data_IF_313719634322
#
_entry.id   IF_313719634322
#
_cell.length_a   1.000
_cell.length_b   1.000
_cell.length_c   1.000
_cell.angle_alpha   90.00
_cell.angle_beta   90.00
_cell.angle_gamma   90.00
#
_symmetry.space_group_name_H-M   'P 1'
#
loop_
_entity.id
_entity.type
_entity.pdbx_description
1 polymer ?
#
# COMPACT_ATOMS: atom_id res chain seq x y z
N UNK A 1 17.85 57.15 -59.28
CA UNK A 1 17.58 55.87 -58.99
C UNK A 1 17.08 55.14 -57.71
N UNK A 2 16.39 54.74 -57.58
CA UNK A 2 16.40 53.80 -55.99
C UNK A 2 15.15 52.65 -56.71
N UNK A 3 15.82 51.23 -56.14
CA UNK A 3 14.90 50.03 -56.15
C UNK A 3 14.98 50.35 -54.70
N UNK A 4 13.93 49.13 -54.78
CA UNK A 4 13.16 49.27 -53.42
C UNK A 4 12.59 47.61 -53.50
N UNK A 5 13.69 46.51 -52.18
CA UNK A 5 13.28 45.51 -52.13
C UNK A 5 12.03 44.87 -51.75
N UNK A 6 12.23 43.54 -52.27
CA UNK A 6 10.71 42.56 -52.04
C UNK A 6 11.42 42.15 -50.55
N UNK A 7 10.26 42.17 -49.21
CA UNK A 7 9.99 41.67 -47.93
C UNK A 7 9.52 40.00 -48.14
N UNK A 8 10.41 39.17 -47.43
CA UNK A 8 10.57 38.23 -46.97
C UNK A 8 9.88 38.08 -45.97
N UNK A 9 8.84 37.26 -45.57
CA UNK A 9 8.16 36.95 -44.42
C UNK A 9 9.03 35.79 -43.76
N UNK A 10 9.67 35.91 -42.79
CA UNK A 10 9.91 34.58 -42.29
C UNK A 10 9.11 34.21 -40.86
N UNK A 11 8.55 32.91 -40.91
CA UNK A 11 7.20 33.07 -39.95
C UNK A 11 8.61 31.92 -38.93
N UNK A 12 8.36 32.07 -37.60
CA UNK A 12 9.14 31.29 -36.83
C UNK A 12 8.09 30.34 -36.06
N UNK A 13 8.49 28.91 -36.34
CA UNK A 13 7.38 27.92 -35.48
C UNK A 13 8.41 27.44 -34.79
N UNK A 14 7.55 27.90 -33.04
CA UNK A 14 8.21 27.30 -32.03
C UNK A 14 7.36 25.75 -32.06
N UNK A 15 8.31 25.00 -32.28
CA UNK A 15 7.61 23.29 -31.66
C UNK A 15 8.32 23.80 -30.03
N UNK A 16 6.72 23.80 -29.16
CA UNK A 16 7.22 23.41 -27.98
C UNK A 16 6.81 21.84 -27.58
N UNK A 17 7.71 21.23 -27.21
CA UNK A 17 7.78 19.81 -27.51
C UNK A 17 7.21 19.68 -25.51
N UNK A 18 5.59 19.19 -25.59
CA UNK A 18 5.08 18.67 -24.85
C UNK A 18 5.65 17.65 -23.71
N UNK A 19 7.13 18.09 -23.29
CA UNK A 19 7.59 17.02 -22.08
C UNK A 19 6.18 17.17 -20.94
N UNK A 20 5.11 15.56 -21.24
CA UNK A 20 4.66 15.44 -19.96
C UNK A 20 5.24 15.22 -19.03
N UNK A 21 5.83 15.93 -18.23
CA UNK A 21 6.02 16.03 -16.72
C UNK A 21 4.97 15.31 -16.42
N UNK A 22 4.88 14.11 -15.61
CA UNK A 22 4.15 13.67 -15.15
C UNK A 22 3.52 14.13 -13.85
N UNK A 23 2.32 15.21 -13.51
CA UNK A 23 2.38 15.71 -11.95
C UNK A 23 2.26 14.61 -10.79
N UNK A 24 3.83 14.95 -10.46
CA UNK A 24 3.51 13.80 -9.07
C UNK A 24 2.34 13.80 -8.61
N UNK A 25 1.39 13.28 -8.08
CA UNK A 25 0.08 13.06 -7.91
C UNK A 25 0.14 13.79 -6.27
N UNK A 26 -0.22 14.69 -5.81
CA UNK A 26 0.20 14.41 -4.20
C UNK A 26 -0.61 13.52 -3.13
N UNK A 27 0.30 12.94 -2.61
CA UNK A 27 -0.48 11.94 -1.23
C UNK A 27 -1.73 12.84 -0.99
N UNK A 28 -2.96 11.63 -0.99
CA UNK A 28 -4.05 12.60 -0.16
C UNK A 28 -3.60 12.70 1.37
N UNK A 29 -2.71 11.69 2.16
CA UNK A 29 -2.30 11.88 3.27
C UNK A 29 -1.54 13.03 3.65
N UNK A 30 -1.55 13.56 4.53
CA UNK A 30 -0.57 15.01 5.30
C UNK A 30 0.10 14.21 6.19
N UNK A 31 1.13 15.39 6.87
CA UNK A 31 2.26 15.04 7.73
C UNK A 31 1.00 14.71 8.75
N UNK A 32 0.94 13.67 10.27
CA UNK A 32 0.64 13.04 11.17
C UNK A 32 -0.88 13.01 11.46
N UNK A 33 -1.68 13.17 10.26
CA UNK A 33 -2.54 12.42 9.50
C UNK A 33 -2.68 10.88 10.46
N UNK A 34 -4.15 10.54 11.09
CA UNK A 34 -4.49 9.59 11.33
C UNK A 34 -5.36 8.66 10.23
N UNK A 35 -4.60 7.26 9.89
CA UNK A 35 -5.47 6.45 9.04
C UNK A 35 -5.96 5.57 9.59
N UNK A 36 -7.34 5.31 9.44
CA UNK A 36 -8.69 4.18 9.62
C UNK A 36 -8.34 3.03 8.97
N UNK A 37 -7.96 1.87 8.61
CA UNK A 37 -8.01 0.70 7.69
C UNK A 37 -9.59 0.18 7.59
N UNK A 38 -9.92 -0.07 7.18
CA UNK A 38 -11.25 -0.64 7.74
C UNK A 38 -11.58 -1.85 6.67
N UNK A 39 -12.77 -2.92 6.67
CA UNK A 39 -13.73 -3.67 6.20
C UNK A 39 -13.53 -5.14 7.28
N UNK A 40 -13.72 -6.00 6.57
CA UNK A 40 -13.96 -7.50 6.72
C UNK A 40 -13.14 -8.08 7.98
N UNK A 41 -13.59 -9.98 7.53
CA UNK A 41 -12.62 -11.07 7.73
C UNK A 41 -11.52 -10.39 7.11
N UNK A 42 -11.06 -10.31 6.02
CA UNK A 42 -9.90 -10.05 5.03
C UNK A 42 -8.89 -9.25 6.03
N UNK A 43 -10.04 -7.75 6.31
CA UNK A 43 -8.88 -6.76 7.17
C UNK A 43 -8.75 -7.29 8.54
N UNK A 44 -9.32 -8.07 9.34
CA UNK A 44 -9.36 -8.94 10.21
C UNK A 44 -7.96 -9.73 9.96
N UNK A 45 -7.85 -10.00 9.28
CA UNK A 45 -6.23 -11.26 8.70
C UNK A 45 -4.79 -10.16 9.07
N UNK A 46 -4.99 -8.67 9.32
CA UNK A 46 -3.89 -7.76 9.54
C UNK A 46 -2.82 -8.16 8.27
N UNK A 47 -2.74 -8.83 7.42
CA UNK A 47 -1.69 -8.67 6.25
C UNK A 47 -1.91 -7.41 5.81
N UNK A 48 -2.70 -6.70 4.74
CA UNK A 48 -2.57 -5.59 3.66
C UNK A 48 -2.09 -4.48 4.56
N UNK A 49 -2.99 -4.22 6.01
CA UNK A 49 -3.41 -3.27 7.02
C UNK A 49 -1.63 -3.12 7.74
N UNK A 50 -0.97 -4.39 7.63
CA UNK A 50 0.28 -3.99 8.20
C UNK A 50 1.22 -3.68 7.17
N UNK A 51 0.88 -4.04 5.88
CA UNK A 51 2.09 -3.72 5.09
C UNK A 51 2.06 -2.12 4.05
N UNK A 52 0.55 -1.66 4.60
CA UNK A 52 0.39 -0.62 4.81
C UNK A 52 0.96 0.46 5.70
N UNK A 53 0.87 0.34 6.47
CA UNK A 53 1.42 0.82 7.85
C UNK A 53 2.92 0.37 8.05
N UNK A 54 3.62 -0.14 7.44
CA UNK A 54 5.37 -0.42 7.14
C UNK A 54 5.40 0.27 6.01
N UNK A 55 4.71 0.21 5.20
CA UNK A 55 5.54 1.25 3.83
C UNK A 55 5.24 2.54 4.09
N UNK A 56 4.34 2.94 5.37
CA UNK A 56 4.16 4.49 5.53
C UNK A 56 5.08 4.82 6.62
N UNK A 57 5.35 3.53 7.63
CA UNK A 57 5.94 4.45 8.46
C UNK A 57 7.74 4.49 8.07
N UNK A 58 8.30 3.07 7.13
CA UNK A 58 9.72 3.04 6.61
C UNK A 58 10.10 3.83 5.36
N UNK A 59 8.92 3.36 4.50
CA UNK A 59 9.04 4.07 3.21
C UNK A 59 8.93 5.88 3.01
N UNK A 60 8.23 6.38 3.84
CA UNK A 60 7.33 7.41 3.98
C UNK A 60 7.50 8.16 5.44
N UNK A 61 8.86 8.20 6.16
CA UNK A 61 8.69 8.22 7.35
C UNK A 61 8.25 9.76 7.94
N UNK A 62 8.48 10.86 6.60
CA UNK A 62 8.19 11.98 6.91
C UNK A 62 7.03 12.24 7.00
N UNK A 63 6.20 11.62 6.42
CA UNK A 63 4.56 11.63 6.59
C UNK A 63 4.05 11.55 8.01
N UNK A 64 4.82 10.76 8.71
CA UNK A 64 4.46 10.78 10.17
C UNK A 64 3.18 10.57 10.65
N UNK A 65 2.18 9.24 9.73
CA UNK A 65 1.26 8.84 9.72
C UNK A 65 0.88 7.62 10.88
N UNK A 66 -0.12 7.96 11.31
CA UNK A 66 -0.56 6.83 12.54
C UNK A 66 -1.52 6.19 11.93
N UNK A 67 -1.14 4.88 11.58
CA UNK A 67 -2.38 3.61 11.25
C UNK A 67 -3.21 3.43 12.31
N UNK A 68 -4.13 2.65 11.67
CA UNK A 68 -5.18 1.81 13.04
C UNK A 68 -5.72 0.79 11.91
N UNK A 69 -6.45 -0.70 12.22
CA UNK A 69 -7.34 -1.10 11.73
C UNK A 69 -8.28 -1.69 12.47
N UNK A 70 -9.22 -1.64 11.56
CA UNK A 70 -11.03 -1.81 12.43
C UNK A 70 -11.32 -3.18 11.45
N UNK A 71 -10.82 -4.32 11.43
CA UNK A 71 -11.02 -5.47 10.84
C UNK A 71 -12.15 -6.50 11.75
N UNK A 72 -12.95 -6.46 10.67
CA UNK A 72 -14.18 -7.68 11.65
C UNK A 72 -14.91 -8.27 10.45
N UNK A 73 -14.35 -10.12 10.82
CA UNK A 73 -14.83 -10.87 10.11
C UNK A 73 -16.72 -11.44 10.12
N UNK A 74 -17.22 -11.09 8.45
CA UNK A 74 -18.35 -11.59 8.48
C UNK A 74 -18.97 -10.32 8.04
N UNK A 75 -18.64 -8.96 8.83
CA UNK A 75 -19.25 -7.75 8.72
C UNK A 75 -19.34 -7.27 7.00
N UNK A 76 -20.46 -6.60 6.79
CA UNK A 76 -20.76 -6.00 5.63
C UNK A 76 -21.06 -4.40 6.27
N UNK A 77 -20.94 -3.81 4.93
CA UNK A 77 -20.96 -2.30 4.84
C UNK A 77 -21.87 -1.41 5.88
N UNK A 78 -23.53 -2.04 6.12
CA UNK A 78 -24.28 -1.41 6.94
C UNK A 78 -24.24 -2.26 8.36
N UNK A 79 -23.17 -3.26 8.33
CA UNK A 79 -22.90 -3.78 9.99
C UNK A 79 -21.81 -2.75 10.52
N UNK A 80 -20.54 -2.16 9.95
CA UNK A 80 -20.16 -1.22 10.07
C UNK A 80 -20.36 0.47 10.23
N UNK A 81 -21.09 0.85 9.29
CA UNK A 81 -21.93 2.00 9.60
C UNK A 81 -23.02 1.94 10.60
N UNK A 82 -23.42 1.16 11.21
CA UNK A 82 -24.19 0.97 12.51
C UNK A 82 -23.22 1.10 13.89
N UNK A 83 -22.26 1.08 13.72
CA UNK A 83 -21.08 1.12 14.93
C UNK A 83 -20.08 2.13 14.61
N UNK A 84 -20.26 2.83 13.80
CA UNK A 84 -19.09 3.98 13.75
C UNK A 84 -19.04 4.82 14.98
N UNK A 85 -19.83 5.48 15.78
CA UNK A 85 -20.06 6.29 16.57
C UNK A 85 -19.74 5.47 17.91
N UNK A 86 -19.41 4.56 18.34
CA UNK A 86 -18.85 3.54 19.32
C UNK A 86 -17.45 3.04 18.52
N UNK A 87 -17.43 3.05 17.53
CA UNK A 87 -15.97 2.08 17.32
C UNK A 87 -14.76 2.78 16.59
N UNK A 88 -15.25 3.84 15.56
CA UNK A 88 -14.51 4.38 15.32
C UNK A 88 -14.10 6.06 15.19
N UNK A 89 -15.32 6.86 15.56
CA UNK A 89 -15.68 7.91 15.73
C UNK A 89 -14.68 9.00 16.96
N UNK A 90 -14.78 8.20 18.19
CA UNK A 90 -13.84 8.40 18.82
C UNK A 90 -12.38 8.17 18.86
N UNK A 91 -12.15 7.91 17.47
CA UNK A 91 -10.39 7.80 17.50
C UNK A 91 -9.92 8.88 16.71
N UNK A 92 -11.01 9.40 15.99
CA UNK A 92 -10.98 11.03 15.57
C UNK A 92 -9.53 10.64 14.11
N UNK A 93 -10.47 9.84 12.88
CA UNK A 93 -9.40 9.67 11.90
C UNK A 93 -9.63 10.65 10.80
N UNK A 94 -8.68 10.92 10.23
CA UNK A 94 -8.11 12.06 9.22
C UNK A 94 -8.71 11.53 7.91
N UNK A 95 -8.17 10.18 7.44
CA UNK A 95 -8.49 9.62 6.41
C UNK A 95 -8.82 8.19 6.65
N UNK A 96 -9.70 7.92 6.07
CA UNK A 96 -9.96 5.96 5.81
C UNK A 96 -9.95 5.64 4.52
N UNK A 97 -9.87 3.84 4.72
CA UNK A 97 -10.03 3.51 3.80
C UNK A 97 -11.25 1.99 3.94
N UNK A 98 -12.11 1.86 2.90
CA UNK A 98 -13.12 1.00 3.46
C UNK A 98 -12.56 -0.18 2.34
N UNK A 99 -13.09 -1.09 2.43
CA UNK A 99 -12.55 -2.51 1.88
C UNK A 99 -13.67 -3.70 2.55
N UNK A 100 -14.82 -3.48 1.41
CA UNK A 100 -16.90 -4.21 1.73
C UNK A 100 -16.45 -4.55 0.69
N UNK A 101 -17.41 -5.69 0.35
CA UNK A 101 -17.90 -6.01 -0.74
C UNK A 101 -18.50 -7.76 -0.51
N UNK A 102 -16.98 -8.48 -0.14
CA UNK A 102 -17.30 -9.92 0.31
C UNK A 102 -18.04 -10.57 0.93
N UNK A 103 -18.49 -9.95 1.82
CA UNK A 103 -20.09 -10.84 2.57
C UNK A 103 -21.20 -10.22 2.06
N UNK A 104 -21.10 -8.81 1.84
CA UNK A 104 -22.60 -7.93 1.05
C UNK A 104 -22.97 -8.93 0.03
N UNK A 105 -21.91 -9.43 -1.01
CA UNK A 105 -22.34 -10.32 -2.26
C UNK A 105 -23.09 -11.26 -1.77
N UNK A 106 -23.02 -11.51 -0.31
CA UNK A 106 -23.52 -12.67 -0.07
C UNK A 106 -23.50 -14.57 -0.59
N UNK A 107 -22.37 -14.27 -1.29
CA UNK A 107 -21.92 -15.94 -1.39
C UNK A 107 -23.20 -16.57 -3.15
N UNK A 108 -23.34 -15.64 -4.24
CA UNK A 108 -24.49 -15.66 -5.04
C UNK A 108 -24.13 -15.06 -5.93
N UNK A 109 -25.08 -15.16 -7.16
CA UNK A 109 -25.49 -14.39 -8.28
C UNK A 109 -26.04 -12.96 -7.63
N UNK A 110 -25.38 -12.01 -8.67
CA UNK A 110 -25.59 -10.47 -8.24
C UNK A 110 -27.14 -10.53 -8.42
N UNK A 111 -27.88 -9.72 -7.75
CA UNK A 111 -29.62 -9.05 -7.65
C UNK A 111 -29.21 -7.67 -7.20
N UNK A 112 -30.22 -6.98 -7.86
CA UNK A 112 -30.19 -5.58 -7.47
C UNK A 112 -31.12 -5.29 -5.94
N UNK A 113 -31.08 -6.15 -5.36
CA UNK A 113 -31.46 -5.90 -3.49
C UNK A 113 -29.60 -6.17 -2.74
N UNK A 114 -29.03 -6.87 -3.61
CA UNK A 114 -27.26 -7.16 -2.79
C UNK A 114 -27.11 -5.65 -3.32
N UNK A 115 -26.88 -5.52 -4.51
CA UNK A 115 -26.38 -3.68 -4.86
C UNK A 115 -26.93 -2.93 -3.72
N UNK A 116 -28.12 -2.69 -3.89
CA UNK A 116 -29.17 -1.30 -3.19
C UNK A 116 -28.13 -1.40 -1.42
N UNK A 117 -28.52 -3.06 -1.12
CA UNK A 117 -28.27 -2.75 0.11
C UNK A 117 -27.05 -2.28 0.57
N UNK A 118 -25.39 -2.85 0.03
CA UNK A 118 -24.22 -2.78 -0.60
C UNK A 118 -24.15 -0.60 -0.58
N UNK A 119 -24.98 -0.57 -1.27
CA UNK A 119 -24.83 0.84 -1.72
C UNK A 119 -24.94 1.93 -0.81
N UNK A 120 -26.14 1.60 0.09
CA UNK A 120 -26.75 2.42 1.23
C UNK A 120 -25.73 2.28 2.37
N UNK A 121 -25.17 1.09 2.85
CA UNK A 121 -23.79 0.93 4.02
C UNK A 121 -22.78 1.76 3.22
N UNK A 122 -22.27 1.90 2.02
CA UNK A 122 -21.35 2.12 2.10
C UNK A 122 -21.36 4.18 1.92
N UNK A 123 -22.83 4.12 1.59
CA UNK A 123 -23.30 5.58 1.11
C UNK A 123 -23.29 6.30 2.89
N UNK A 124 -24.20 5.08 3.51
CA UNK A 124 -24.14 5.57 5.49
C UNK A 124 -22.63 5.99 5.59
N UNK A 125 -21.66 5.19 5.45
CA UNK A 125 -20.59 5.37 5.64
C UNK A 125 -19.75 6.79 5.17
N UNK A 126 -19.75 6.88 4.14
CA UNK A 126 -19.13 8.06 3.19
C UNK A 126 -19.81 9.47 3.69
N UNK A 127 -21.02 9.19 3.78
CA UNK A 127 -21.70 10.44 4.43
C UNK A 127 -21.41 10.97 6.13
N UNK A 128 -21.41 9.97 6.73
CA UNK A 128 -21.01 10.16 8.04
C UNK A 128 -19.39 10.26 8.19
N UNK A 129 -18.71 10.17 7.44
CA UNK A 129 -17.11 10.99 7.22
C UNK A 129 -16.72 12.23 6.56
N UNK A 130 -17.96 12.35 5.66
CA UNK A 130 -17.47 13.73 5.18
C UNK A 130 -18.24 14.85 6.18
N UNK A 131 -19.53 14.38 7.28
CA UNK A 131 -19.82 15.11 8.08
C UNK A 131 -18.78 15.26 9.34
N UNK A 132 -18.03 14.60 9.43
CA UNK A 132 -16.52 14.58 10.11
C UNK A 132 -15.57 15.22 9.57
N UNK A 133 -15.17 15.79 8.36
CA UNK A 133 -14.53 16.39 7.63
C UNK A 133 -13.28 15.26 7.31
N UNK A 134 -13.38 14.06 7.32
CA UNK A 134 -12.95 12.68 6.93
C UNK A 134 -12.76 12.84 5.74
N UNK A 135 -11.85 12.21 5.04
CA UNK A 135 -11.42 11.94 3.80
C UNK A 135 -11.58 10.19 3.71
N UNK A 136 -12.29 10.00 2.43
CA UNK A 136 -12.67 8.51 2.46
C UNK A 136 -11.84 8.06 1.35
N UNK A 137 -10.71 7.00 1.19
CA UNK A 137 -10.45 6.08 -0.15
C UNK A 137 -11.19 4.78 -0.20
N UNK A 138 -12.94 4.65 -1.34
CA UNK A 138 -13.29 3.75 -1.06
C UNK A 138 -12.53 2.73 -2.04
N UNK A 139 -12.86 1.47 -1.49
CA UNK A 139 -12.29 0.52 -1.93
C UNK A 139 -12.96 -0.77 -2.89
N UNK A 140 -12.92 -1.26 -3.29
CA UNK A 140 -13.48 -2.12 -4.07
C UNK A 140 -13.47 -3.79 -3.01
N UNK A 141 -14.50 -4.78 -2.80
CA UNK A 141 -13.49 -6.08 -2.20
C UNK A 141 -12.67 -6.22 -3.43
N UNK A 142 -12.27 -7.60 -2.87
CA UNK A 142 -11.03 -8.67 -3.72
C UNK A 142 -12.11 -9.72 -4.11
N UNK A 143 -11.15 -10.53 -4.69
CA UNK A 143 -11.38 -12.01 -5.19
C UNK A 143 -12.14 -12.82 -4.98
N UNK A 144 -12.70 -13.90 -5.33
CA UNK A 144 -12.81 -15.45 -4.95
C UNK A 144 -11.58 -16.11 -6.08
N UNK A 145 -10.85 -17.06 -5.37
CA UNK A 145 -9.47 -17.53 -6.14
C UNK A 145 -10.67 -18.83 -7.16
N UNK A 146 -10.36 -18.90 -8.40
CA UNK A 146 -10.87 -19.21 -9.51
C UNK A 146 -10.68 -20.94 -9.39
N UNK A 147 -9.86 -21.18 -8.25
CA UNK A 147 -9.75 -22.84 -8.20
C UNK A 147 -9.88 -23.40 -7.03
N UNK A 148 -9.48 -22.28 -5.63
CA UNK A 148 -9.71 -22.86 -4.31
C UNK A 148 -11.34 -22.50 -4.02
N UNK A 149 -11.86 -21.43 -4.58
CA UNK A 149 -13.13 -21.72 -4.19
C UNK A 149 -14.48 -22.68 -4.50
N UNK A 150 -15.25 -22.65 -3.94
CA UNK A 150 -16.34 -23.74 -4.49
C UNK A 150 -15.82 -24.82 -5.33
N UNK A 151 -15.12 -25.53 -4.83
CA UNK A 151 -14.56 -26.60 -5.97
C UNK A 151 -15.26 -27.16 -6.18
N UNK A 152 -16.55 -27.93 -5.59
CA UNK A 152 -17.64 -28.83 -5.74
C UNK A 152 -18.93 -27.95 -6.89
N UNK A 153 -18.49 -26.90 -7.28
CA UNK A 153 -19.62 -26.39 -7.94
C UNK A 153 -19.04 -25.70 -9.34
N UNK A 154 -19.05 -26.06 -10.61
CA UNK A 154 -18.33 -25.56 -11.58
C UNK A 154 -18.70 -23.77 -11.94
N UNK A 155 -17.53 -23.01 -12.16
CA UNK A 155 -17.55 -21.90 -12.86
C UNK A 155 -18.68 -20.86 -11.55
N UNK A 156 -18.53 -21.62 -10.41
CA UNK A 156 -19.12 -20.29 -8.96
C UNK A 156 -18.21 -19.60 -8.64
N UNK A 157 -17.23 -19.95 -9.04
CA UNK A 157 -16.07 -18.35 -9.05
C UNK A 157 -16.65 -17.34 -9.68
N UNK A 158 -16.61 -17.74 -11.00
CA UNK A 158 -17.14 -16.68 -12.31
C UNK A 158 -18.41 -15.89 -12.12
N UNK A 159 -20.08 -17.03 -11.64
CA UNK A 159 -20.44 -16.51 -10.65
C UNK A 159 -20.63 -15.58 -9.26
N UNK A 160 -19.45 -15.56 -8.61
CA UNK A 160 -19.80 -15.01 -7.61
C UNK A 160 -18.34 -13.41 -8.21
N UNK A 161 -17.45 -13.76 -8.91
CA UNK A 161 -16.48 -12.32 -9.26
C UNK A 161 -17.33 -12.02 -9.96
N UNK A 162 -18.68 -12.69 -10.69
CA UNK A 162 -18.74 -10.72 -11.18
C UNK A 162 -19.94 -10.63 -10.80
N UNK A 163 -20.19 -10.92 -9.19
CA UNK A 163 -21.00 -10.02 -8.36
C UNK A 163 -20.11 -8.87 -7.20
N UNK A 164 -19.20 -9.87 -7.30
CA UNK A 164 -17.84 -8.59 -6.21
C UNK A 164 -17.72 -7.87 -7.02
N UNK A 165 -17.56 -7.94 -8.81
CA UNK A 165 -16.93 -6.84 -9.81
C UNK A 165 -18.15 -5.68 -9.59
N UNK A 166 -19.24 -6.39 -9.91
CA UNK A 166 -20.51 -5.38 -9.60
C UNK A 166 -20.23 -4.61 -8.56
N UNK A 167 -20.06 -5.29 -7.30
CA UNK A 167 -19.92 -4.06 -6.28
C UNK A 167 -18.91 -2.79 -6.10
N UNK A 168 -17.93 -4.00 -6.66
CA UNK A 168 -16.63 -2.90 -7.02
C UNK A 168 -16.80 -1.78 -7.93
N UNK A 169 -17.82 -1.77 -8.49
CA UNK A 169 -18.01 -0.49 -9.51
C UNK A 169 -19.14 0.32 -9.01
N UNK A 170 -20.08 -0.14 -8.40
CA UNK A 170 -21.02 0.75 -7.00
C UNK A 170 -19.93 1.41 -6.47
N UNK A 171 -18.60 0.97 -5.56
CA UNK A 171 -17.85 1.85 -4.93
C UNK A 171 -17.04 2.44 -5.36
N UNK A 172 -16.90 1.89 -6.99
CA UNK A 172 -16.19 3.20 -7.56
C UNK A 172 -17.44 4.46 -7.92
N UNK A 173 -18.44 4.05 -8.31
CA UNK A 173 -19.35 5.34 -9.03
C UNK A 173 -19.58 6.10 -7.20
N UNK A 174 -19.58 5.36 -6.14
CA UNK A 174 -19.89 6.48 -4.72
C UNK A 174 -18.76 7.40 -4.82
N UNK A 175 -17.72 6.92 -4.87
CA UNK A 175 -16.12 7.43 -4.84
C UNK A 175 -16.18 8.67 -5.76
N UNK A 176 -16.60 8.67 -7.37
CA UNK A 176 -16.49 9.47 -8.23
C UNK A 176 -17.31 10.34 -7.17
N UNK A 177 -18.41 10.01 -7.22
CA UNK A 177 -19.66 11.16 -6.73
C UNK A 177 -19.79 11.95 -5.67
N UNK A 178 -18.61 11.55 -4.65
CA UNK A 178 -17.84 12.45 -3.52
C UNK A 178 -16.59 12.51 -3.79
N UNK A 179 -16.06 12.51 -4.76
CA UNK A 179 -14.94 13.64 -5.49
C UNK A 179 -13.59 12.50 -4.48
N UNK A 180 -13.87 11.67 -4.07
CA UNK A 180 -13.14 10.42 -3.33
C UNK A 180 -11.95 9.49 -4.44
N UNK A 181 -10.96 8.89 -3.96
CA UNK A 181 -10.27 8.24 -4.19
C UNK A 181 -10.74 6.85 -4.10
N UNK A 182 -10.30 6.30 -5.51
CA UNK A 182 -11.03 4.63 -5.54
C UNK A 182 -9.44 3.59 -5.32
N UNK A 183 -9.60 2.50 -4.19
CA UNK A 183 -9.07 1.81 -4.57
C UNK A 183 -9.51 1.03 -5.37
N UNK A 184 -8.91 -0.51 -6.65
CA UNK A 184 -9.69 -1.28 -6.91
C UNK A 184 -8.97 -2.49 -6.88
N UNK A 185 -9.04 -3.02 -5.83
CA UNK A 185 -9.07 -4.19 -5.35
C UNK A 185 -8.98 -5.02 -6.23
N UNK A 186 -10.69 -5.27 -6.57
CA UNK A 186 -10.90 -6.01 -7.56
C UNK A 186 -9.84 -6.53 -8.65
N UNK A 187 -10.10 -5.27 -9.90
CA UNK A 187 -9.72 -5.29 -10.73
C UNK A 187 -7.70 -5.69 -10.56
N UNK A 188 -7.09 -5.76 -9.48
CA UNK A 188 -5.59 -5.49 -9.51
C UNK A 188 -5.60 -7.45 -8.95
N UNK A 189 -5.96 -7.95 -8.12
CA UNK A 189 -6.28 -8.80 -7.56
C UNK A 189 -6.61 -9.71 -8.92
N UNK A 190 -7.93 -9.69 -9.43
CA UNK A 190 -8.43 -10.45 -10.46
C UNK A 190 -7.63 -10.91 -11.77
N UNK A 191 -6.66 -9.45 -12.08
CA UNK A 191 -5.67 -9.21 -13.36
C UNK A 191 -4.18 -10.11 -13.15
N UNK A 192 -3.80 -9.91 -11.51
CA UNK A 192 -2.95 -10.80 -10.78
C UNK A 192 -3.45 -11.91 -10.70
N UNK A 193 -4.55 -12.53 -10.43
CA UNK A 193 -4.55 -13.89 -10.60
C UNK A 193 -4.78 -14.94 -11.56
N UNK A 194 -5.06 -14.32 -12.55
CA UNK A 194 -5.36 -14.45 -14.36
C UNK A 194 -3.74 -14.66 -14.37
N UNK A 195 -3.18 -13.94 -14.24
CA UNK A 195 -1.67 -13.61 -14.93
C UNK A 195 -0.62 -14.60 -14.18
N UNK A 196 -0.99 -15.19 -12.61
CA UNK A 196 0.12 -15.60 -12.19
C UNK A 196 -0.59 -17.18 -12.27
N UNK A 197 -1.58 -17.52 -12.31
CA UNK A 197 -2.28 -19.18 -12.64
C UNK A 197 -1.71 -19.62 -13.74
N UNK A 198 -1.59 -18.69 -14.82
CA UNK A 198 -1.55 -18.90 -16.18
C UNK A 198 0.28 -19.59 -16.31
N UNK A 199 0.90 -18.92 -14.91
CA UNK A 199 2.59 -19.12 -15.12
C UNK A 199 3.22 -19.93 -14.12
N UNK A 200 2.21 -20.23 -12.70
CA UNK A 200 2.56 -20.82 -11.49
C UNK A 200 1.22 -22.05 -11.48
N UNK A 201 0.23 -22.46 -12.10
CA UNK A 201 -0.26 -23.34 -12.53
C UNK A 201 -1.87 -23.12 -11.70
N UNK A 202 -2.74 -23.49 -12.20
CA UNK A 202 -4.23 -23.54 -11.74
C UNK A 202 -4.73 -23.55 -9.91
N UNK A 203 -3.88 -24.55 -9.45
CA UNK A 203 -3.56 -24.31 -7.79
C UNK A 203 -3.49 -23.31 -6.97
N UNK A 204 -2.15 -22.05 -7.69
CA UNK A 204 -1.84 -21.27 -6.75
C UNK A 204 -2.39 -20.05 -6.27
N UNK A 205 -3.18 -19.95 -5.10
CA UNK A 205 -4.18 -19.37 -4.39
C UNK A 205 -3.57 -18.13 -4.16
N UNK A 206 -4.38 -17.43 -5.21
CA UNK A 206 -4.39 -15.78 -4.89
C UNK A 206 -4.78 -15.20 -3.96
N UNK A 207 -6.35 -15.81 -4.06
CA UNK A 207 -7.63 -15.08 -2.88
C UNK A 207 -7.75 -16.26 -1.86
N UNK A 208 -6.33 -17.40 -1.69
CA UNK A 208 -5.77 -17.89 -0.16
C UNK A 208 -6.75 -19.77 -0.73
N UNK A 209 -6.32 -20.32 0.27
CA UNK A 209 -6.27 -21.89 0.85
C UNK A 209 -8.27 -22.03 0.00
N UNK A 210 -8.93 -20.97 1.05
CA UNK A 210 -10.40 -21.35 1.51
C UNK A 210 -10.93 -20.68 0.09
N UNK A 211 -10.34 -20.06 -0.80
CA UNK A 211 -10.73 -19.08 -2.08
C UNK A 211 -11.01 -17.53 -1.60
N UNK A 212 -11.28 -17.39 -0.16
CA UNK A 212 -11.74 -16.04 0.07
C UNK A 212 -11.06 -15.18 0.83
N UNK A 213 -10.07 -15.63 1.70
CA UNK A 213 -8.91 -15.31 2.65
C UNK A 213 -7.69 -15.18 2.13
N UNK A 214 -7.24 -14.18 1.75
CA UNK A 214 -6.39 -14.43 0.70
C UNK A 214 -4.40 -14.84 2.07
N UNK A 215 -3.28 -15.07 1.56
CA UNK A 215 -2.20 -15.29 1.91
C UNK A 215 -1.11 -13.84 1.55
N UNK A 216 -0.31 -13.80 2.04
CA UNK A 216 0.69 -12.33 2.27
C UNK A 216 0.87 -12.27 0.34
N UNK A 217 0.78 -12.92 -0.42
CA UNK A 217 0.77 -12.74 -2.10
C UNK A 217 -0.25 -11.78 -2.36
N UNK A 218 -1.75 -12.06 -1.87
CA UNK A 218 -2.52 -11.32 -2.78
C UNK A 218 -2.97 -10.38 -1.61
N UNK A 219 -2.80 -10.16 -0.16
CA UNK A 219 -2.49 -9.04 0.57
C UNK A 219 -1.47 -8.32 0.08
N UNK A 220 -0.28 -8.19 -0.55
CA UNK A 220 0.31 -7.72 -1.22
C UNK A 220 -0.07 -7.01 -2.56
N UNK A 221 -1.19 -7.35 -3.24
CA UNK A 221 -1.71 -6.68 -4.26
C UNK A 221 -3.10 -6.00 -3.52
N UNK A 222 -3.71 -6.37 -2.46
CA UNK A 222 -4.47 -5.43 -1.68
C UNK A 222 -4.15 -4.32 -1.33
N UNK A 223 -2.86 -3.80 -0.88
CA UNK A 223 -1.39 -3.04 -0.04
C UNK A 223 -1.30 -2.44 -1.05
N UNK A 224 -1.22 -2.69 -2.33
CA UNK A 224 -0.68 -1.77 -3.56
C UNK A 224 -1.47 -0.84 -4.19
N UNK A 225 -2.92 -1.46 -4.38
CA UNK A 225 -4.00 -1.01 -4.74
C UNK A 225 -4.42 0.09 -3.54
N UNK A 226 -4.19 0.26 -2.51
CA UNK A 226 -4.72 1.09 -1.70
C UNK A 226 -3.55 2.15 -1.67
N UNK A 227 -2.51 2.04 -0.97
CA UNK A 227 -1.28 2.87 -1.32
C UNK A 227 -1.10 3.91 -2.70
N UNK A 228 -1.45 2.84 -3.66
CA UNK A 228 -1.59 4.06 -4.97
C UNK A 228 -3.03 4.80 -5.14
N UNK A 229 -4.02 4.70 -4.71
CA UNK A 229 -5.12 5.21 -4.40
C UNK A 229 -5.00 6.26 -3.67
N UNK A 230 -4.17 5.58 -2.16
CA UNK A 230 -3.15 7.34 -1.31
C UNK A 230 -2.73 7.78 -2.11
N UNK A 231 -2.04 7.83 -3.52
CA UNK A 231 -1.13 8.57 -3.58
C UNK A 231 0.25 8.39 -3.44
N UNK A 232 0.76 7.91 -2.55
CA UNK A 232 2.20 7.94 -2.08
C UNK A 232 3.05 7.76 -3.38
N UNK A 233 3.70 8.38 -3.47
CA UNK A 233 5.26 8.09 -4.53
C UNK A 233 6.28 7.10 -4.24
N UNK A 234 6.07 5.98 -4.87
CA UNK A 234 7.27 5.10 -5.04
C UNK A 234 8.57 5.59 -5.13
N UNK A 235 9.08 6.85 -5.18
CA UNK A 235 10.35 7.19 -5.69
C UNK A 235 11.46 7.10 -3.75
N UNK A 236 11.81 6.01 -3.53
CA UNK A 236 12.21 5.91 -2.14
C UNK A 236 13.63 6.94 -2.30
N UNK A 237 14.50 7.07 -3.74
CA UNK A 237 15.70 7.92 -3.84
C UNK A 237 16.55 7.13 -4.94
N UNK A 238 17.52 8.14 -5.23
CA UNK A 238 18.35 8.02 -5.88
C UNK A 238 19.77 8.19 -5.45
N UNK A 239 20.68 6.64 -5.55
CA UNK A 239 22.43 7.02 -5.57
C UNK A 239 22.53 7.28 -6.42
N UNK A 240 23.41 7.98 -6.55
CA UNK A 240 24.44 8.34 -7.57
C UNK A 240 25.51 8.11 -7.64
N UNK A 241 26.50 7.33 -8.01
CA UNK A 241 27.93 7.34 -8.24
C UNK A 241 28.43 7.58 -9.37
N UNK A 242 29.49 8.26 -9.19
CA UNK A 242 30.53 9.32 -10.56
C UNK A 242 31.58 8.81 -10.39
N UNK A 243 31.85 7.63 -11.22
CA UNK A 243 33.38 7.20 -11.17
C UNK A 243 34.54 8.19 -11.39
N UNK A 244 35.29 8.29 -10.26
CA UNK A 244 35.97 9.07 -10.37
C UNK A 244 36.04 10.44 -9.97
N UNK A 245 34.37 11.07 -9.18
CA UNK A 245 34.23 11.87 -9.22
C UNK A 245 32.85 11.82 -7.65
N UNK A 246 32.47 12.98 -6.93
CA UNK A 246 31.55 12.76 -6.02
C UNK A 246 30.81 12.10 -6.11
N UNK A 247 29.95 11.00 -5.20
CA UNK A 247 28.93 10.35 -4.95
C UNK A 247 27.82 11.87 -4.55
N UNK A 248 26.75 11.12 -5.08
CA UNK A 248 25.44 12.09 -4.83
C UNK A 248 24.40 11.13 -4.13
N UNK A 249 23.25 11.59 -3.50
CA UNK A 249 22.36 10.95 -2.92
C UNK A 249 20.82 11.57 -2.52
N UNK A 250 19.30 11.23 -2.72
CA UNK A 250 18.60 12.17 -2.48
C UNK A 250 18.27 12.15 -1.24
N UNK A 251 17.12 12.78 -0.87
CA UNK A 251 16.55 12.60 0.60
C UNK A 251 16.25 11.36 1.54
N UNK A 252 16.60 11.67 2.70
CA UNK A 252 16.07 10.13 3.29
C UNK A 252 17.26 9.57 3.09
N UNK A 253 18.46 9.77 2.39
CA UNK A 253 20.37 8.89 1.89
C UNK A 253 21.19 10.20 2.32
N UNK A 254 22.24 9.57 3.46
CA UNK A 254 23.52 10.41 3.58
C UNK A 254 24.55 9.57 3.03
N UNK A 255 25.29 9.87 2.29
CA UNK A 255 26.88 9.96 1.66
C UNK A 255 27.45 10.18 2.75
N UNK A 256 27.86 8.96 3.68
CA UNK A 256 28.92 9.47 5.25
C UNK A 256 30.69 8.59 4.69
N UNK A 257 30.46 7.86 3.45
CA UNK A 257 31.80 7.60 3.13
C UNK A 257 31.82 7.23 1.27
N UNK A 258 33.27 7.14 0.91
CA UNK A 258 33.08 7.29 -0.64
C UNK A 258 34.53 6.96 -0.99
N UNK A 259 34.73 6.23 -1.61
CA UNK A 259 36.20 5.75 -2.42
C UNK A 259 36.37 6.49 -4.10
N UNK A 260 37.40 6.42 -4.55
CA UNK A 260 37.25 7.03 -5.89
C UNK A 260 37.22 5.87 -6.74
N UNK A 261 37.50 4.38 -6.50
CA UNK A 261 37.44 3.28 -6.51
C UNK A 261 36.10 3.18 -7.35
N UNK A 262 34.60 3.46 -7.48
CA UNK A 262 33.04 3.23 -7.13
C UNK A 262 32.75 2.74 -6.16
N UNK A 263 33.21 3.20 -4.65
CA UNK A 263 32.69 2.56 -3.52
C UNK A 263 32.17 3.31 -2.84
N UNK A 264 31.00 3.49 -2.22
CA UNK A 264 29.75 4.14 -1.39
C UNK A 264 29.69 3.94 -0.27
N UNK A 265 29.48 4.69 0.88
CA UNK A 265 28.77 4.20 2.31
C UNK A 265 27.56 4.95 2.18
N UNK A 266 26.62 4.84 3.32
CA UNK A 266 25.25 5.10 2.98
C UNK A 266 24.64 5.36 4.11
N UNK A 267 24.18 5.90 5.06
CA UNK A 267 23.26 5.87 5.80
C UNK A 267 21.42 6.33 5.44
N UNK A 268 20.78 5.74 5.63
CA UNK A 268 19.35 5.66 4.99
C UNK A 268 18.51 5.62 6.44
N UNK A 269 17.61 6.93 6.29
CA UNK A 269 16.21 6.84 7.11
C UNK A 269 15.28 6.31 6.25
N UNK A 270 15.19 6.47 4.93
CA UNK A 270 13.77 5.79 4.38
C UNK A 270 14.48 4.54 3.82
N UNK A 271 13.48 3.70 3.93
CA UNK A 271 13.90 2.04 3.57
C UNK A 271 12.95 1.86 2.06
N UNK A 272 13.26 1.21 1.14
CA UNK A 272 12.58 0.06 -0.13
C UNK A 272 11.93 -0.40 0.95
N UNK A 273 10.49 -0.95 0.42
CA UNK A 273 9.74 -2.10 0.78
C UNK A 273 10.50 -3.57 0.70
N UNK A 274 10.85 -4.05 1.45
CA UNK A 274 11.06 -5.52 1.31
C UNK A 274 10.20 -6.73 1.32
N UNK A 275 10.79 -7.64 0.29
CA UNK A 275 9.49 -8.96 0.38
C UNK A 275 10.75 -10.06 1.00
N UNK A 276 9.43 -10.94 1.20
CA UNK A 276 9.27 -12.04 1.93
C UNK A 276 8.81 -13.54 1.08
N UNK A 277 9.55 -14.61 1.37
CA UNK A 277 9.12 -15.87 0.20
C UNK A 277 10.50 -16.20 -0.45
N UNK A 278 9.63 -17.10 -1.59
CA UNK A 278 10.33 -17.49 -2.48
C UNK A 278 9.29 -17.48 -4.37
N UNK A 279 9.66 -17.84 -5.57
CA UNK A 279 9.27 -17.41 -6.32
C UNK A 279 7.66 -18.44 -6.49
N UNK A 280 7.53 -19.39 -5.38
CA UNK A 280 6.25 -20.21 -5.45
C UNK A 280 5.75 -20.02 -3.97
N UNK A 281 6.00 -19.36 -3.32
CA UNK A 281 5.64 -19.59 -1.68
C UNK A 281 3.96 -18.29 -1.66
N UNK A 282 2.97 -19.08 -1.43
CA UNK A 282 1.84 -18.06 -1.63
C UNK A 282 1.61 -16.96 0.04
N UNK A 283 2.48 -17.76 0.54
CA UNK A 283 2.45 -17.34 2.40
C UNK A 283 3.89 -16.19 2.42
N UNK A 284 4.16 -16.03 1.70
CA UNK A 284 5.55 -15.15 0.74
C UNK A 284 5.19 -13.91 0.11
N UNK A 285 5.79 -12.82 -0.23
CA UNK A 285 4.98 -11.80 -1.29
C UNK A 285 6.26 -11.99 -2.70
N UNK A 286 7.22 -12.42 -2.41
CA UNK A 286 7.90 -12.45 -3.64
C UNK A 286 7.41 -12.84 -4.89
N UNK A 287 6.63 -14.28 -4.50
CA UNK A 287 5.54 -15.15 -5.75
C UNK A 287 4.81 -14.08 -6.74
N UNK A 288 4.21 -13.07 -6.07
CA UNK A 288 3.33 -12.62 -7.02
C UNK A 288 4.16 -11.37 -7.04
N UNK A 289 5.06 -10.64 -7.45
CA UNK A 289 5.81 -9.78 -7.91
C UNK A 289 5.74 -9.65 -9.41
N UNK A 290 5.76 -10.42 -9.96
CA UNK A 290 6.05 -10.71 -11.71
C UNK A 290 4.71 -10.37 -12.13
N UNK A 291 3.52 -10.19 -11.14
CA UNK A 291 2.13 -9.96 -11.90
C UNK A 291 1.32 -8.96 -11.03
N UNK A 292 2.45 -7.99 -10.44
CA UNK A 292 2.34 -6.91 -9.83
C UNK A 292 3.08 -5.67 -9.87
N UNK A 293 2.85 -4.44 -10.26
CA UNK A 293 3.92 -3.83 -10.70
C UNK A 293 4.28 -3.09 -9.26
N UNK A 294 4.27 -3.55 -8.07
CA UNK A 294 4.80 -2.99 -6.69
C UNK A 294 6.15 -2.28 -6.89
N UNK A 295 7.23 -2.75 -7.56
CA UNK A 295 8.29 -2.44 -7.83
C UNK A 295 8.82 -0.81 -8.43
N UNK A 296 8.09 -1.12 -9.58
CA UNK A 296 7.93 -0.29 -10.72
C UNK A 296 6.83 1.03 -10.05
N UNK A 297 6.05 0.78 -9.57
CA UNK A 297 4.86 1.80 -9.12
C UNK A 297 5.59 3.11 -7.90
N UNK A 298 5.66 1.63 -6.58
CA UNK A 298 5.84 1.93 -5.14
C UNK A 298 7.44 1.71 -4.80
N UNK A 299 8.00 1.41 -5.10
CA UNK A 299 9.26 0.55 -4.75
C UNK A 299 10.79 0.87 -5.49
N UNK A 300 10.60 1.80 -6.05
CA UNK A 300 12.33 2.39 -6.58
C UNK A 300 13.34 3.27 -6.41
N UNK A 301 13.96 1.89 -5.73
CA UNK A 301 15.55 2.48 -4.90
C UNK A 301 16.29 2.46 -5.76
N UNK A 302 16.62 3.40 -6.47
CA UNK A 302 17.78 3.85 -7.27
C UNK A 302 19.25 3.77 -7.59
N UNK A 303 19.69 3.22 -7.63
CA UNK A 303 21.32 3.18 -8.21
C UNK A 303 21.48 3.77 -9.94
N UNK A 304 22.21 4.61 -9.95
CA UNK A 304 22.55 5.48 -11.35
C UNK A 304 24.15 5.32 -10.96
N UNK A 305 24.93 4.71 -12.02
CA UNK A 305 25.96 4.97 -12.06
C UNK A 305 26.90 5.82 -13.50
N UNK A 306 27.53 6.94 -13.34
CA UNK A 306 28.43 7.96 -14.27
C UNK A 306 29.74 7.66 -14.72
N UNK A 307 30.39 7.78 -15.78
CA UNK A 307 31.76 7.79 -15.97
C UNK A 307 32.03 6.32 -15.42
N UNK A 308 31.49 5.11 -16.08
CA UNK A 308 31.59 4.08 -16.21
C UNK A 308 32.66 3.77 -17.98
N UNK A 309 33.72 3.59 -17.80
CA UNK A 309 34.07 2.93 -19.19
C UNK A 309 34.26 1.95 -19.57
N UNK A 310 34.22 1.02 -18.65
CA UNK A 310 34.21 -0.69 -18.95
C UNK A 310 32.72 -0.81 -19.52
N UNK A 311 32.35 -1.74 -20.42
CA UNK A 311 30.75 -2.48 -20.94
C UNK A 311 30.02 -2.59 -20.06
N UNK A 312 30.88 -3.44 -18.70
CA UNK A 312 30.08 -3.72 -17.63
C UNK A 312 30.83 -3.16 -16.35
N UNK A 313 29.77 -3.73 -15.79
CA UNK A 313 30.23 -3.32 -13.91
C UNK A 313 29.75 -4.49 -12.93
N UNK A 314 30.71 -5.11 -12.02
CA UNK A 314 29.94 -5.75 -11.23
C UNK A 314 29.11 -4.70 -9.93
N UNK A 315 27.97 -5.18 -9.65
CA UNK A 315 27.58 -4.14 -8.48
C UNK A 315 27.04 -4.81 -7.33
N UNK A 316 28.11 -4.30 -6.19
CA UNK A 316 27.88 -5.51 -4.82
C UNK A 316 26.66 -4.43 -3.67
N UNK A 317 25.19 -5.02 -3.25
CA UNK A 317 24.29 -4.53 -2.53
C UNK A 317 23.99 -5.57 -1.04
N UNK A 318 24.45 -5.41 -0.18
CA UNK A 318 24.59 -6.06 0.91
C UNK A 318 25.35 -6.87 0.85
N UNK A 319 24.99 -8.53 0.66
CA UNK A 319 25.38 -9.94 0.44
C UNK A 319 25.82 -10.40 -0.91
N UNK A 320 24.99 -9.47 -1.75
CA UNK A 320 24.89 -9.80 -3.43
C UNK A 320 26.03 -8.75 -4.25
N UNK A 321 26.19 -9.88 -5.30
CA UNK A 321 26.85 -9.17 -6.17
C UNK A 321 26.06 -9.39 -7.78
N UNK A 322 25.65 -9.04 -8.39
CA UNK A 322 25.27 -8.68 -9.34
C UNK A 322 26.15 -8.39 -10.48
N UNK A 323 26.12 -8.32 -12.14
CA UNK A 323 26.88 -7.85 -13.19
C UNK A 323 25.69 -7.46 -14.21
N UNK A 324 26.01 -5.98 -14.54
CA UNK A 324 24.88 -4.94 -15.40
C UNK A 324 25.91 -4.44 -16.10
N UNK A 325 25.00 -3.72 -17.31
CA UNK A 325 25.78 -2.93 -18.37
C UNK A 325 26.31 -1.91 -18.21
N UNK A 326 26.80 -1.12 -18.50
CA UNK A 326 27.05 0.58 -18.37
C UNK A 326 25.53 1.15 -19.25
N UNK A 327 24.72 0.86 -20.23
CA UNK A 327 23.54 1.36 -20.27
C UNK A 327 22.63 1.56 -18.84
N UNK A 328 22.23 -0.02 -18.46
CA UNK A 328 21.25 0.04 -17.47
C UNK A 328 21.73 0.81 -16.14
N UNK A 329 23.12 0.57 -16.18
CA UNK A 329 23.68 1.48 -14.99
C UNK A 329 23.81 3.21 -14.94
N UNK A 330 23.87 3.41 -16.11
CA UNK A 330 23.51 4.99 -16.85
C UNK A 330 22.36 5.78 -16.67
N UNK A 331 21.43 4.61 -16.95
CA UNK A 331 19.76 4.75 -17.06
C UNK A 331 19.08 4.90 -15.53
N UNK A 332 19.81 3.58 -15.08
CA UNK A 332 19.46 3.28 -13.39
C UNK A 332 19.14 2.28 -13.46
N UNK A 333 19.51 1.31 -12.05
CA UNK A 333 18.70 0.30 -11.75
C UNK A 333 17.84 0.70 -10.37
N UNK A 334 16.96 -0.57 -10.15
CA UNK A 334 16.13 -0.66 -8.87
C UNK A 334 16.82 -1.30 -8.29
N UNK A 335 17.44 -1.26 -6.89
CA UNK A 335 18.15 -2.19 -6.09
C UNK A 335 17.49 -2.82 -5.23
N UNK A 336 16.09 -2.26 -5.23
CA UNK A 336 14.61 -3.09 -4.64
C UNK A 336 14.46 -4.24 -5.40
N UNK A 337 14.38 -3.55 -6.12
CA UNK A 337 13.77 -5.07 -7.43
C UNK A 337 15.15 -5.79 -7.92
N UNK A 338 16.19 -5.68 -7.98
CA UNK A 338 17.10 -6.22 -8.37
C UNK A 338 18.09 -7.07 -7.14
N UNK A 339 17.78 -6.65 -5.92
CA UNK A 339 18.50 -7.36 -4.95
C UNK A 339 17.06 -7.62 -3.75
N UNK A 340 16.72 -8.72 -3.83
CA UNK A 340 15.43 -9.15 -3.01
C UNK A 340 15.68 -8.85 -1.32
N UNK A 341 17.33 -9.48 -1.14
CA UNK A 341 18.03 -9.71 0.06
C UNK A 341 18.79 -8.71 0.00
N UNK A 342 18.84 -7.95 0.90
CA UNK A 342 19.48 -6.53 0.70
C UNK A 342 19.47 -5.51 2.57
N UNK A 343 19.97 -4.86 2.98
CA UNK A 343 21.09 -4.33 3.92
C UNK A 343 19.89 -3.89 4.53
N UNK A 344 18.44 -3.41 4.43
CA UNK A 344 16.93 -3.08 4.77
C UNK A 344 16.11 -4.10 4.77
N UNK A 345 16.61 -5.53 4.33
CA UNK A 345 15.71 -6.98 4.65
C UNK A 345 15.14 -6.82 6.03
N UNK A 346 16.11 -7.23 7.44
CA UNK A 346 15.99 -7.15 8.58
C UNK A 346 15.71 -6.02 9.38
N UNK A 347 16.21 -4.78 9.13
CA UNK A 347 15.32 -3.92 9.47
C UNK A 347 14.00 -3.40 9.39
N UNK A 348 13.57 -3.41 8.07
CA UNK A 348 12.04 -3.90 7.66
C UNK A 348 10.94 -4.75 8.30
N UNK A 349 11.55 -6.24 8.54
CA UNK A 349 11.41 -7.23 8.95
C UNK A 349 11.12 -6.79 10.41
N UNK A 350 11.78 -6.14 11.11
CA UNK A 350 11.74 -5.37 12.39
C UNK A 350 10.86 -4.56 12.89
N UNK A 351 10.67 -3.76 11.55
CA UNK A 351 9.17 -2.64 11.66
C UNK A 351 7.80 -3.17 11.69
N UNK A 352 8.26 -4.72 10.89
CA UNK A 352 6.81 -5.22 9.92
C UNK A 352 6.06 -5.86 11.31
N UNK A 353 7.12 -6.75 12.57
CA UNK A 353 6.95 -7.20 13.41
C UNK A 353 6.12 -6.63 14.75
N UNK A 354 6.51 -4.73 14.56
CA UNK A 354 6.40 -4.26 15.40
C UNK A 354 4.48 -3.62 15.66
N UNK A 355 4.50 -3.53 14.15
CA UNK A 355 3.22 -3.30 13.54
C UNK A 355 2.03 -4.20 13.38
N UNK A 356 2.79 -5.51 13.22
CA UNK A 356 1.88 -6.81 13.75
C UNK A 356 1.50 -7.25 15.38
N UNK A 357 2.06 -6.69 15.86
CA UNK A 357 1.99 -6.83 17.48
C UNK A 357 1.40 -5.73 18.05
N UNK A 358 1.49 -4.80 17.26
CA UNK A 358 0.19 -3.35 17.78
C UNK A 358 -1.18 -3.98 16.60
N UNK A 359 -1.62 -4.19 15.45
CA UNK A 359 -2.24 -4.24 14.92
C UNK A 359 -2.79 -5.56 15.71
N UNK A 360 -2.30 -6.53 16.03
CA UNK A 360 -3.33 -7.90 17.13
C UNK A 360 -3.53 -7.33 18.04
N UNK A 361 -3.11 -6.23 18.82
CA UNK A 361 -3.99 -5.23 20.57
C UNK A 361 -4.97 -4.56 19.34
N UNK A 362 -5.21 -3.62 18.53
CA UNK A 362 -5.99 -3.23 18.11
C UNK A 362 -7.48 -3.90 17.64
N UNK A 363 -7.39 -5.66 17.08
CA UNK A 363 -8.12 -6.52 16.92
C UNK A 363 -8.61 -6.47 18.26
N UNK A 364 -8.02 -6.77 19.53
CA UNK A 364 -8.10 -7.16 20.74
C UNK A 364 -9.12 -5.90 21.91
N UNK A 365 -8.88 -4.71 21.23
CA UNK A 365 -9.24 -3.50 22.21
C UNK A 365 -10.81 -3.44 21.25
N UNK A 366 -10.67 -3.29 19.59
CA UNK A 366 -12.21 -2.90 18.71
C UNK A 366 -12.84 -4.04 18.72
N UNK A 367 -12.50 -5.34 18.80
CA UNK A 367 -13.72 -6.23 18.71
C UNK A 367 -14.35 -7.03 20.22
N UNK A 368 -12.82 -7.18 20.88
CA UNK A 368 -13.25 -7.58 22.29
C UNK A 368 -13.52 -6.16 23.34
N UNK A 369 -13.30 -5.29 23.30
CA UNK A 369 -13.80 -4.43 24.35
C UNK A 369 -14.60 -3.06 23.90
N UNK A 370 -13.92 -2.22 22.57
CA UNK A 370 -14.63 -0.94 22.63
C UNK A 370 -15.73 -1.09 22.29
N UNK A 371 -16.08 -2.40 21.36
CA UNK A 371 -17.70 -2.54 20.68
C UNK A 371 -18.70 -3.08 21.77
N UNK A 372 -18.21 -3.45 22.34
CA UNK A 372 -19.15 -4.06 23.70
C UNK A 372 -19.75 -3.32 24.87
N UNK A 373 -19.14 -2.01 24.67
CA UNK A 373 -19.70 -0.38 25.26
C UNK A 373 -21.03 -0.29 25.03
N UNK A 374 -21.26 -0.53 23.48
CA UNK A 374 -23.10 -0.54 23.44
C UNK A 374 -23.67 -1.26 24.09
N UNK A 375 -23.16 -2.66 24.66
CA UNK A 375 -24.41 -3.40 25.52
C UNK A 375 -24.68 -2.90 26.46
N UNK A 376 -23.69 -2.05 27.40
CA UNK A 376 -24.25 -0.84 28.24
C UNK A 376 -25.12 -0.21 27.82
N UNK A 377 -25.12 0.80 26.99
CA UNK A 377 -26.14 1.46 26.47
C UNK A 377 -28.04 1.18 26.41
N UNK A 378 -27.99 -0.05 26.44
CA UNK A 378 -29.01 -0.88 26.29
C UNK A 378 -29.99 -0.26 28.05
N UNK A 379 -29.58 -1.17 29.12
CA UNK A 379 -30.00 -1.24 29.91
C UNK A 379 -29.80 -0.01 30.91
N UNK A 380 -28.71 0.90 30.73
CA UNK A 380 -28.20 1.78 31.15
C UNK A 380 -29.15 3.04 30.97
N UNK A 381 -29.22 3.13 29.68
CA UNK A 381 -29.38 4.08 29.16
C UNK A 381 -28.19 5.08 28.42
N UNK A 382 -28.69 6.92 28.57
CA UNK A 382 -27.51 7.67 28.18
C UNK A 382 -27.24 8.31 29.97
N UNK A 383 -27.00 7.11 30.76
CA UNK A 383 -26.34 7.18 31.94
C UNK A 383 -25.47 8.40 32.29
N UNK A 384 -24.81 9.29 32.41
CA UNK A 384 -23.49 9.63 32.46
C UNK A 384 -22.06 9.27 33.31
N UNK A 385 -22.66 9.17 34.38
CA UNK A 385 -21.41 8.27 34.94
C UNK A 385 -21.05 7.13 34.00
N UNK A 386 -21.74 6.36 33.84
CA UNK A 386 -21.36 4.98 33.05
C UNK A 386 -20.80 5.74 31.52
N UNK A 387 -21.10 6.73 30.65
CA UNK A 387 -20.91 7.04 29.47
C UNK A 387 -19.26 7.97 29.94
N UNK A 388 -19.00 8.56 31.22
CA UNK A 388 -18.01 8.96 31.89
C UNK A 388 -16.74 7.62 32.15
N UNK A 389 -16.93 6.81 32.55
CA UNK A 389 -16.39 5.19 32.75
C UNK A 389 -16.04 5.07 31.40
N UNK A 390 -16.96 4.68 30.63
CA UNK A 390 -16.55 4.24 29.05
C UNK A 390 -15.66 5.22 28.45
N UNK A 391 -15.57 6.67 28.77
CA UNK A 391 -14.37 7.59 27.94
C UNK A 391 -13.47 7.10 28.45
N UNK A 392 -13.25 6.91 29.68
CA UNK A 392 -11.60 6.89 30.96
C UNK A 392 -11.23 5.49 30.24
N UNK A 393 -11.79 4.67 30.09
CA UNK A 393 -11.28 3.83 29.93
C UNK A 393 -11.18 3.63 27.89
N UNK A 394 -11.65 4.10 27.58
CA UNK A 394 -11.30 4.55 26.09
C UNK A 394 -10.31 4.86 25.64
N UNK A 395 -10.33 6.00 26.08
CA UNK A 395 -8.51 6.73 26.88
C UNK A 395 -7.36 5.75 26.99
N UNK A 396 -7.73 5.34 28.22
CA UNK A 396 -6.28 4.19 28.21
C UNK A 396 -6.33 3.27 27.65
N UNK A 397 -7.53 2.78 26.56
CA UNK A 397 -7.27 1.55 25.56
C UNK A 397 -6.28 2.40 24.80
N UNK A 398 -6.81 3.87 24.41
CA UNK A 398 -5.41 4.54 22.97
C UNK A 398 -4.41 4.74 23.22
N UNK A 399 -4.07 5.08 25.43
CA UNK A 399 -2.84 5.58 25.72
C UNK A 399 -1.99 3.68 25.03
N UNK A 400 -2.41 2.96 25.14
CA UNK A 400 -1.73 1.50 25.22
C UNK A 400 -1.42 1.32 23.62
N UNK A 401 -2.29 1.93 22.84
CA UNK A 401 -1.76 1.84 21.27
C UNK A 401 -0.91 2.67 21.19
N UNK A 402 -1.02 4.02 21.06
CA UNK A 402 -0.18 4.60 21.03
C UNK A 402 1.06 4.63 21.48
N UNK A 403 1.51 3.65 22.53
CA UNK A 403 2.67 3.15 23.25
C UNK A 403 3.18 2.08 22.42
N UNK A 404 2.18 1.28 21.39
CA UNK A 404 2.78 0.09 20.13
C UNK A 404 3.12 0.87 19.36
N UNK A 405 2.12 2.08 19.02
CA UNK A 405 2.48 3.14 17.56
C UNK A 405 4.24 3.20 17.89
N UNK A 406 4.35 4.24 18.93
CA UNK A 406 5.50 4.60 19.51
C UNK A 406 7.02 3.46 19.04
N UNK A 407 6.36 2.23 19.26
CA UNK A 407 7.58 1.45 19.56
C UNK A 407 7.29 1.00 18.32
N UNK A 408 6.23 1.23 17.57
CA UNK A 408 6.35 0.84 15.91
C UNK A 408 7.35 1.88 15.10
N UNK A 409 6.70 3.04 14.68
CA UNK A 409 7.64 4.03 14.81
C UNK A 409 8.54 4.00 15.13
N UNK A 410 9.68 3.83 16.16
CA UNK A 410 10.90 3.62 16.55
C UNK A 410 11.65 2.29 16.44
N UNK A 411 10.94 1.25 15.77
CA UNK A 411 11.73 0.30 15.32
C UNK A 411 12.55 0.77 13.84
N UNK A 412 12.03 1.70 13.07
CA UNK A 412 12.62 2.35 11.84
C UNK A 412 13.98 3.27 12.27
N UNK A 413 14.62 2.53 12.18
CA UNK A 413 16.45 3.12 12.65
C UNK A 413 17.26 3.43 11.36
N UNK A 414 18.05 3.99 11.47
CA UNK A 414 18.98 4.52 10.28
C UNK A 414 19.60 3.50 9.98
N UNK A 415 19.96 3.06 8.71
CA UNK A 415 20.58 1.59 8.19
C UNK A 415 21.78 2.09 7.26
N UNK A 416 22.85 1.63 7.72
CA UNK A 416 24.02 1.62 7.14
C UNK A 416 24.64 0.58 6.59
N UNK A 417 25.17 1.13 5.11
CA UNK A 417 25.56 -0.01 4.18
C UNK A 417 26.25 0.54 3.13
N UNK A 418 27.05 -0.23 2.44
CA UNK A 418 27.64 0.25 1.16
C UNK A 418 26.81 0.05 0.07
N UNK A 419 27.42 0.60 -0.90
CA UNK A 419 27.10 -0.10 -2.69
C UNK A 419 28.96 0.15 -3.27
N UNK A 420 28.82 -1.21 -3.99
CA UNK A 420 30.50 -0.58 -4.58
C UNK A 420 30.10 -1.49 -6.21
N UNK A 421 31.00 -0.90 -6.71
CA UNK A 421 30.74 -0.58 -8.50
C UNK A 421 31.93 -1.14 -8.95
N UNK A 422 32.26 -2.31 -9.48
CA UNK A 422 33.63 -2.72 -9.73
C UNK A 422 33.51 -2.77 -11.41
N UNK A 423 34.14 -1.95 -12.17
CA UNK A 423 34.43 -2.06 -13.72
C UNK A 423 34.82 -3.52 -13.68
N UNK A 424 33.89 -4.02 -14.83
CA UNK A 424 34.39 -5.48 -15.45
C UNK A 424 36.06 -5.18 -16.68
N UNK A 425 36.90 -5.93 -16.27
CA UNK A 425 37.85 -5.84 -17.44
C UNK A 425 37.67 -6.17 -18.43
#
# INVERSE_FOLDING_TARGET
>A
MRASLMRILVTCFLLFGLWNVAAAQQPILKKGDRLAIIGDSITEQKQYSKFMETYLLACHPELDIKCFQFGWGGERAPGFANRMENDLIPWHPDVITTCYGMNDGSYRAYDDNIGKVYEKGMRDIIDRMKKEGVTVVVGSPGVVDSFTWARDRADFDQVYNANLKKLGEIAKSLADENHFSHADVFGEMYDSMVAAKAKLGEEYPVAGGDGVHPSANGHLIMAYAFLKALGVSGDIGTITINIGGDPAATAGHKIIGSSKGGSVEIESTRYPFCFTGNDKDPNGTVSILPFTPFNEDLNRFTLKVNNLSAPEAEVTFGDQTKTFTKQQLSEGINLAAEFLNNPFSKPFDNVMNQVARKQAFETTMIKGLITNFRQFQGPLGDDPEVQSAMNVLRDKMFEVDDKAYDNAKGAVVPVRYQISVKPKS
#
